data_IF_819748807551
#
_entry.id   IF_819748807551
#
_cell.length_a   1.000
_cell.length_b   1.000
_cell.length_c   1.000
_cell.angle_alpha   90.00
_cell.angle_beta   90.00
_cell.angle_gamma   90.00
#
_symmetry.space_group_name_H-M   'P 1'
#
loop_
_entity.id
_entity.type
_entity.pdbx_description
1 polymer ?
#
# COMPACT_ATOMS: atom_id res chain seq x y z
N UNK A 1 13.15 -16.63 33.66
CA UNK A 1 13.15 -16.76 32.44
C UNK A 1 13.36 -15.28 31.78
N UNK A 2 14.53 -15.32 31.16
CA UNK A 2 14.93 -13.85 30.82
C UNK A 2 14.81 -13.51 29.19
N UNK A 3 13.79 -13.23 28.41
CA UNK A 3 13.51 -13.12 27.22
C UNK A 3 14.80 -12.02 26.60
N UNK A 4 15.67 -11.98 25.60
CA UNK A 4 16.86 -10.70 25.06
C UNK A 4 15.94 -10.62 23.80
N UNK A 5 15.88 -9.38 23.17
CA UNK A 5 14.81 -9.33 21.98
C UNK A 5 15.86 -8.95 20.57
N UNK A 6 17.01 -9.39 20.39
CA UNK A 6 17.78 -9.07 19.75
C UNK A 6 18.11 -10.25 18.58
N UNK A 7 18.46 -10.46 17.96
CA UNK A 7 18.46 -11.89 16.76
C UNK A 7 19.36 -12.30 16.43
N UNK A 8 20.21 -12.00 17.17
CA UNK A 8 21.87 -12.55 16.53
C UNK A 8 22.44 -12.58 18.51
N UNK A 9 22.30 -14.25 18.24
CA UNK A 9 22.70 -15.24 19.13
C UNK A 9 24.11 -15.10 19.55
N UNK A 10 24.77 -14.26 19.56
CA UNK A 10 26.23 -14.07 19.69
C UNK A 10 26.76 -14.02 21.05
N UNK A 11 27.09 -15.36 21.81
CA UNK A 11 27.49 -15.47 23.17
C UNK A 11 29.53 -15.05 23.18
N UNK A 12 29.59 -14.47 24.12
CA UNK A 12 30.65 -13.80 24.22
C UNK A 12 31.54 -14.09 24.30
N UNK A 13 31.70 -15.58 24.10
CA UNK A 13 33.23 -16.11 24.66
C UNK A 13 34.14 -16.46 23.70
N UNK A 14 34.76 -15.50 23.52
CA UNK A 14 36.25 -15.32 23.27
C UNK A 14 36.55 -14.14 23.19
N UNK A 15 38.04 -14.32 24.11
CA UNK A 15 38.69 -13.57 25.26
C UNK A 15 39.62 -13.05 24.17
N UNK A 16 39.88 -13.52 22.73
CA UNK A 16 40.75 -13.03 21.95
C UNK A 16 40.81 -11.91 20.97
N UNK A 17 40.00 -10.67 21.51
CA UNK A 17 39.94 -9.62 21.54
C UNK A 17 40.63 -8.34 21.85
N UNK A 18 41.81 -8.51 22.21
CA UNK A 18 42.70 -8.09 22.52
C UNK A 18 44.32 -7.77 21.99
N UNK A 19 44.42 -7.98 20.65
CA UNK A 19 45.31 -7.37 19.80
C UNK A 19 44.95 -6.35 19.34
N UNK A 20 45.79 -5.02 19.37
CA UNK A 20 45.58 -4.04 18.56
C UNK A 20 45.68 -4.83 16.47
N UNK A 21 44.96 -4.17 16.03
CA UNK A 21 45.22 -4.52 14.92
C UNK A 21 46.12 -3.84 14.39
N UNK A 22 47.37 -4.46 13.58
CA UNK A 22 48.63 -3.70 13.37
C UNK A 22 47.97 -2.66 11.75
N UNK A 23 49.10 -1.35 12.01
CA UNK A 23 48.77 -0.67 11.31
C UNK A 23 48.98 -0.96 9.83
N UNK A 24 48.00 -0.89 9.49
CA UNK A 24 48.00 -1.30 7.84
C UNK A 24 48.38 0.34 6.89
N UNK A 25 49.21 -0.07 6.03
CA UNK A 25 49.86 1.36 5.74
C UNK A 25 48.76 1.65 4.67
N UNK A 26 48.35 3.07 4.30
CA UNK A 26 47.18 3.82 3.98
C UNK A 26 47.71 3.51 2.40
N UNK A 27 47.73 2.95 1.31
CA UNK A 27 47.64 3.15 0.28
C UNK A 27 46.61 4.13 -0.04
N UNK A 28 46.74 4.95 -1.47
CA UNK A 28 45.99 5.90 -1.78
C UNK A 28 44.06 4.97 -1.64
N UNK A 29 43.67 6.10 -0.88
CA UNK A 29 41.98 5.62 -0.91
C UNK A 29 41.66 5.70 -1.91
N UNK A 30 41.52 4.62 -2.58
CA UNK A 30 40.15 4.01 -3.69
C UNK A 30 38.92 4.52 -2.93
N UNK A 31 38.00 4.95 -3.83
CA UNK A 31 36.50 4.97 -2.98
C UNK A 31 36.10 3.60 -3.28
N UNK A 32 35.63 3.15 -2.43
CA UNK A 32 34.82 1.96 -2.11
C UNK A 32 33.94 2.13 -2.45
N UNK A 33 33.25 1.77 -3.80
CA UNK A 33 32.05 1.95 -4.48
C UNK A 33 31.66 0.84 -3.50
N UNK A 34 30.94 1.10 -2.50
CA UNK A 34 29.84 0.54 -1.11
C UNK A 34 29.13 -1.05 -2.03
N UNK A 35 28.81 -0.77 -3.22
CA UNK A 35 28.15 -1.75 -3.36
C UNK A 35 27.92 -1.50 -5.04
N UNK A 36 29.12 -2.56 -5.81
CA UNK A 36 29.67 -2.41 -7.55
C UNK A 36 27.96 -3.21 -7.88
N UNK A 37 27.35 -4.14 -6.93
CA UNK A 37 26.23 -5.11 -7.27
C UNK A 37 25.30 -4.44 -7.53
N UNK A 38 24.66 -3.38 -6.39
CA UNK A 38 23.39 -2.68 -6.61
C UNK A 38 22.64 -2.50 -8.22
N UNK A 39 22.11 -3.37 -8.27
CA UNK A 39 21.25 -3.07 -9.22
C UNK A 39 20.24 -1.78 -9.66
N UNK A 40 20.59 -0.95 -10.51
CA UNK A 40 19.58 0.43 -9.95
C UNK A 40 18.59 0.11 -9.79
N UNK A 41 17.68 0.19 -8.92
CA UNK A 41 16.70 0.37 -8.41
C UNK A 41 15.79 0.70 -9.36
N UNK A 42 14.89 0.34 -10.18
CA UNK A 42 14.29 0.84 -10.93
C UNK A 42 13.22 2.22 -10.59
N UNK A 43 13.65 3.54 -11.00
CA UNK A 43 12.88 4.95 -9.91
C UNK A 43 11.94 4.45 -9.94
N UNK A 44 11.15 4.59 -8.60
CA UNK A 44 9.45 4.97 -8.16
C UNK A 44 8.36 5.20 -9.24
N UNK A 45 7.85 4.18 -9.71
CA UNK A 45 7.07 5.17 -11.12
C UNK A 45 6.09 6.24 -10.88
N UNK A 46 5.94 6.47 -9.41
CA UNK A 46 5.45 8.21 -9.04
C UNK A 46 5.87 9.39 -10.06
N UNK A 47 7.49 8.95 -9.61
CA UNK A 47 8.63 9.70 -10.48
C UNK A 47 8.06 9.97 -11.71
N UNK A 48 7.94 9.13 -12.30
CA UNK A 48 7.82 9.32 -13.99
C UNK A 48 6.70 9.91 -14.28
N UNK A 49 6.16 10.20 -13.64
CA UNK A 49 4.46 10.67 -13.60
C UNK A 49 4.08 12.02 -14.60
N UNK A 50 3.59 12.20 -15.38
CA UNK A 50 3.22 13.23 -16.28
C UNK A 50 2.30 14.07 -15.20
N UNK A 51 2.53 15.35 -15.20
CA UNK A 51 1.27 16.20 -14.35
C UNK A 51 -0.40 15.46 -14.71
N UNK A 52 -0.36 15.54 -15.98
CA UNK A 52 -1.26 14.51 -16.36
C UNK A 52 -1.45 13.71 -15.87
N UNK A 53 -0.97 12.85 -15.22
CA UNK A 53 -1.44 11.52 -14.84
C UNK A 53 -1.41 11.59 -13.95
N UNK A 54 -0.71 12.45 -13.01
CA UNK A 54 -1.14 12.79 -11.45
C UNK A 54 -2.50 13.39 -11.20
N UNK A 55 -2.56 14.40 -11.92
CA UNK A 55 -4.05 14.89 -12.18
C UNK A 55 -5.14 13.97 -11.80
N UNK A 56 -5.51 13.14 -13.00
CA UNK A 56 -6.26 11.95 -13.30
C UNK A 56 -6.15 10.88 -12.61
N UNK A 57 -5.38 10.27 -11.75
CA UNK A 57 -5.38 9.32 -10.25
C UNK A 57 -5.74 10.29 -9.26
N UNK A 58 -4.88 11.20 -9.00
CA UNK A 58 -5.96 11.88 -7.80
C UNK A 58 -7.12 12.40 -7.97
N UNK A 59 -8.06 12.80 -9.25
CA UNK A 59 -9.52 12.84 -9.54
C UNK A 59 -9.79 11.34 -9.41
N UNK A 60 -9.18 10.03 -9.29
CA UNK A 60 -9.63 9.44 -9.19
C UNK A 60 -9.69 8.06 -7.85
N UNK A 61 -8.76 8.71 -7.33
CA UNK A 61 -8.58 8.63 -5.81
C UNK A 61 -9.78 8.90 -4.87
N UNK A 62 -9.98 10.81 -5.62
CA UNK A 62 -11.42 11.77 -4.72
C UNK A 62 -12.37 10.75 -4.50
N UNK A 63 -12.78 10.62 -6.15
CA UNK A 63 -14.00 10.09 -6.48
C UNK A 63 -13.97 8.89 -5.51
N UNK A 64 -13.23 7.86 -5.20
CA UNK A 64 -13.41 7.12 -4.37
C UNK A 64 -13.82 6.80 -2.94
N UNK A 65 -12.57 8.02 -2.66
CA UNK A 65 -12.99 8.30 -1.24
C UNK A 65 -14.15 8.96 -0.75
N UNK A 66 -14.82 9.56 -1.52
CA UNK A 66 -16.34 10.16 -1.52
C UNK A 66 -17.06 8.99 -1.23
N UNK A 67 -17.16 8.24 -2.41
CA UNK A 67 -18.55 6.97 -2.21
C UNK A 67 -18.13 6.14 -1.26
N UNK A 68 -16.71 5.63 -0.92
CA UNK A 68 -16.55 4.96 0.42
C UNK A 68 -17.01 5.57 1.46
N UNK A 69 -17.11 7.15 1.83
CA UNK A 69 -17.53 7.72 2.85
C UNK A 69 -19.16 7.46 2.85
N UNK A 70 -19.80 7.43 1.70
CA UNK A 70 -21.41 7.59 1.69
C UNK A 70 -21.91 6.21 1.87
N UNK A 71 -20.87 4.54 1.72
CA UNK A 71 -21.27 3.58 2.03
C UNK A 71 -20.57 3.20 3.60
N UNK A 72 -20.01 4.05 4.17
CA UNK A 72 -19.74 3.88 5.53
C UNK A 72 -20.74 4.67 6.37
N UNK A 73 -21.23 5.78 5.76
CA UNK A 73 -22.73 6.02 6.48
C UNK A 73 -24.00 5.37 6.71
N UNK A 74 -24.00 4.42 6.03
CA UNK A 74 -24.92 3.65 5.67
C UNK A 74 -25.34 2.63 6.56
N UNK A 75 -25.74 1.97 7.55
CA UNK A 75 -26.24 0.69 8.68
C UNK A 75 -25.45 -0.50 8.24
N UNK A 76 -24.60 -0.92 9.25
CA UNK A 76 -23.80 -2.25 9.03
C UNK A 76 -24.51 -3.34 7.94
N UNK A 77 -26.10 -3.58 8.62
CA UNK A 77 -26.45 -4.70 8.00
C UNK A 77 -26.97 -4.10 6.38
N UNK A 78 -27.45 -2.86 6.04
CA UNK A 78 -27.34 -2.25 4.56
C UNK A 78 -26.24 -2.43 3.86
N UNK A 79 -25.04 -2.03 4.81
CA UNK A 79 -23.66 -1.77 4.13
C UNK A 79 -23.09 -3.47 3.66
N UNK A 80 -23.52 -4.43 4.04
CA UNK A 80 -23.02 -6.04 3.97
C UNK A 80 -23.84 -6.24 2.67
N UNK A 81 -25.48 -6.07 2.99
CA UNK A 81 -26.31 -6.13 1.70
C UNK A 81 -25.81 -6.17 0.74
N UNK A 82 -25.71 -4.43 0.77
CA UNK A 82 -24.87 -3.73 -0.74
C UNK A 82 -24.07 -4.15 -1.24
N UNK A 83 -22.74 -4.22 -0.69
CA UNK A 83 -21.43 -4.91 -1.08
C UNK A 83 -21.67 -6.38 -1.32
N UNK A 84 -22.49 -7.60 -1.11
CA UNK A 84 -22.39 -8.31 -1.12
C UNK A 84 -23.06 -8.83 -2.69
N UNK A 85 -24.56 -7.64 -3.23
CA UNK A 85 -24.75 -7.72 -4.29
C UNK A 85 -24.25 -7.04 -5.18
N UNK A 86 -23.41 -5.52 -4.92
CA UNK A 86 -22.25 -4.90 -5.70
C UNK A 86 -21.25 -6.26 -6.27
N UNK A 87 -20.61 -6.99 -5.34
CA UNK A 87 -19.79 -8.18 -5.99
C UNK A 87 -20.04 -8.93 -7.04
N UNK A 88 -21.41 -9.46 -7.15
CA UNK A 88 -22.12 -10.10 -7.63
C UNK A 88 -22.44 -9.34 -9.31
N UNK A 89 -22.56 -7.89 -9.21
CA UNK A 89 -23.05 -7.47 -10.58
C UNK A 89 -22.39 -6.33 -11.20
N UNK A 90 -20.81 -6.34 -10.14
CA UNK A 90 -19.60 -5.51 -10.91
C UNK A 90 -19.11 -6.13 -11.94
N UNK A 91 -19.88 -7.31 -13.03
CA UNK A 91 -19.14 -7.09 -14.39
C UNK A 91 -20.65 -8.31 -14.26
N UNK A 92 -21.81 -7.74 -15.30
CA UNK A 92 -21.57 -7.14 -16.62
C UNK A 92 -22.52 -5.72 -16.41
N UNK A 93 -22.62 -5.10 -15.83
CA UNK A 93 -23.97 -3.74 -15.54
C UNK A 93 -23.41 -2.31 -15.18
N UNK A 94 -22.59 -2.81 -13.91
CA UNK A 94 -21.63 -1.62 -13.58
C UNK A 94 -20.03 -1.86 -13.47
N UNK A 95 -19.45 -0.60 -14.48
CA UNK A 95 -17.34 -0.90 -14.28
C UNK A 95 -17.30 -1.00 -12.69
N UNK A 96 -15.63 -1.75 -12.50
CA UNK A 96 -15.33 -1.30 -11.11
C UNK A 96 -14.76 -0.17 -11.01
N UNK A 97 -15.16 1.01 -11.20
CA UNK A 97 -15.08 2.55 -11.36
C UNK A 97 -15.81 2.55 -10.21
N UNK A 98 -15.90 3.87 -9.83
CA UNK A 98 -16.10 5.06 -8.80
C UNK A 98 -17.20 5.31 -9.74
N UNK A 99 -17.54 5.87 -10.79
CA UNK A 99 -18.90 6.05 -11.37
C UNK A 99 -19.62 4.71 -11.63
N UNK A 100 -19.29 3.24 -12.10
CA UNK A 100 -20.33 2.38 -12.00
C UNK A 100 -20.80 1.60 -10.58
N UNK A 101 -19.45 2.41 -9.41
CA UNK A 101 -20.54 2.23 -8.05
C UNK A 101 -21.10 3.05 -7.40
N UNK A 102 -21.15 4.18 -8.04
CA UNK A 102 -22.07 5.68 -7.93
C UNK A 102 -23.46 5.26 -8.15
N UNK A 103 -23.31 4.47 -9.72
CA UNK A 103 -24.73 4.08 -10.53
C UNK A 103 -25.62 3.08 -10.09
N UNK A 104 -25.09 2.27 -9.19
CA UNK A 104 -25.22 0.98 -7.73
C UNK A 104 -25.78 1.82 -7.24
N UNK A 105 -25.02 2.48 -6.23
CA UNK A 105 -25.84 2.83 -4.85
C UNK A 105 -27.07 3.94 -5.33
N UNK A 106 -26.71 4.78 -6.45
CA UNK A 106 -28.15 5.50 -7.08
C UNK A 106 -29.40 4.19 -7.22
N UNK A 107 -29.36 3.08 -7.78
CA UNK A 107 -30.03 1.77 -8.10
C UNK A 107 -30.72 1.49 -6.74
N UNK A 108 -29.70 0.83 -6.12
CA UNK A 108 -29.70 0.23 -4.76
C UNK A 108 -30.71 1.14 -3.86
N UNK A 109 -30.61 2.54 -3.64
CA UNK A 109 -31.29 3.10 -3.17
C UNK A 109 -32.43 3.77 -3.49
N UNK A 110 -33.36 3.70 -4.79
CA UNK A 110 -34.33 3.45 -5.68
C UNK A 110 -35.08 2.41 -5.29
N UNK A 111 -34.69 1.05 -5.17
CA UNK A 111 -35.32 -0.06 -4.80
C UNK A 111 -35.11 -0.30 -3.47
N UNK A 112 -34.52 0.11 -2.53
CA UNK A 112 -34.91 0.37 -0.71
C UNK A 112 -35.89 1.20 -0.61
N UNK A 113 -36.30 2.65 -1.39
CA UNK A 113 -37.39 3.17 -1.53
C UNK A 113 -38.73 2.96 -1.64
N UNK A 114 -38.22 2.35 -3.13
CA UNK A 114 -40.09 1.57 -3.78
C UNK A 114 -40.53 0.24 -3.51
N UNK A 115 -40.03 -0.58 -2.19
CA UNK A 115 -40.25 -1.49 -1.35
C UNK A 115 -41.16 -1.53 -0.74
N UNK A 116 -41.40 0.50 -0.08
CA UNK A 116 -41.91 0.70 1.16
C UNK A 116 -43.69 0.80 1.06
N UNK A 117 -44.01 -0.10 0.25
CA UNK A 117 -45.50 -0.21 0.21
C UNK A 117 -46.72 -1.01 -0.09
#
# INVERSE_FOLDING_TARGET
MRFSPWPYGVAVTDLSVLMPPQPVEVGPSEPLGLFPDMKEQPRPKALQWTPEQRYLRDRQARAWRAIRREIQTMPDAERSAFLDAWRMLRNPIYPASPCGLKGYLAAYRREASGNAV
#
